data_IF_402646251014
#
_entry.id   IF_402646251014
#
_cell.length_a   1.000
_cell.length_b   1.000
_cell.length_c   1.000
_cell.angle_alpha   90.00
_cell.angle_beta   90.00
_cell.angle_gamma   90.00
#
_symmetry.space_group_name_H-M   'P 1'
#
loop_
_entity.id
_entity.type
_entity.pdbx_description
1 polymer ?
#
# COMPACT_ATOMS: atom_id res chain seq x y z
N UNK A 1 -24.20 -0.28 3.16
CA UNK A 1 -23.76 1.19 3.37
C UNK A 1 -24.42 2.18 2.68
N UNK A 2 -23.51 1.66 1.32
CA UNK A 2 -23.61 2.88 0.24
C UNK A 2 -25.13 2.63 -0.19
N UNK A 3 -26.22 2.03 -0.40
CA UNK A 3 -27.30 1.44 -1.17
C UNK A 3 -28.49 2.52 -1.05
N UNK A 4 -28.43 2.67 0.31
CA UNK A 4 -29.86 3.73 0.64
C UNK A 4 -29.11 5.06 -0.26
N UNK A 5 -28.32 5.91 -0.54
CA UNK A 5 -27.61 6.80 -0.74
C UNK A 5 -27.78 7.04 -2.32
N UNK A 6 -26.86 5.81 -2.64
CA UNK A 6 -26.56 5.92 -4.62
C UNK A 6 -27.53 4.24 -5.21
N UNK A 7 -28.47 4.41 -4.80
CA UNK A 7 -29.24 2.90 -4.94
C UNK A 7 -28.86 2.14 -6.04
N UNK A 8 -28.84 3.31 -7.48
CA UNK A 8 -28.93 2.38 -8.89
C UNK A 8 -27.46 2.09 -9.36
N UNK A 9 -26.18 2.50 -8.51
CA UNK A 9 -25.06 2.39 -8.83
C UNK A 9 -24.80 1.48 -8.20
N UNK A 10 -24.95 1.08 -6.60
CA UNK A 10 -24.50 0.16 -5.86
C UNK A 10 -25.34 -1.27 -6.44
N UNK A 11 -26.75 -1.19 -6.84
CA UNK A 11 -27.47 -2.04 -7.27
C UNK A 11 -27.03 -2.42 -8.28
N UNK A 12 -25.78 -1.77 -9.67
CA UNK A 12 -25.40 -2.55 -10.76
C UNK A 12 -24.39 -3.10 -10.16
N UNK A 13 -23.25 -2.37 -9.40
CA UNK A 13 -22.18 -3.11 -8.77
C UNK A 13 -22.59 -4.33 -7.86
N UNK A 14 -24.08 -4.46 -7.39
CA UNK A 14 -24.32 -6.08 -6.70
C UNK A 14 -24.38 -6.87 -7.67
N UNK A 15 -25.33 -6.57 -8.74
CA UNK A 15 -25.66 -7.36 -9.58
C UNK A 15 -24.66 -8.20 -10.50
N UNK A 16 -23.40 -7.35 -10.72
CA UNK A 16 -22.51 -7.74 -11.52
C UNK A 16 -21.43 -8.46 -10.73
N UNK A 17 -20.87 -8.27 -9.57
CA UNK A 17 -19.95 -8.70 -8.85
C UNK A 17 -20.35 -10.11 -7.56
N UNK A 18 -21.72 -9.87 -7.11
CA UNK A 18 -22.41 -10.45 -6.01
C UNK A 18 -23.71 -11.21 -6.17
N UNK A 19 -24.38 -10.95 -7.62
CA UNK A 19 -25.97 -11.88 -7.66
C UNK A 19 -25.63 -13.51 -8.25
N UNK A 20 -24.40 -13.73 -8.52
CA UNK A 20 -23.94 -14.95 -9.05
C UNK A 20 -23.61 -16.00 -8.15
N UNK A 21 -23.23 -15.31 -6.43
CA UNK A 21 -22.63 -16.09 -5.29
C UNK A 21 -24.10 -15.71 -4.31
N UNK A 22 -24.51 -15.08 -4.36
CA UNK A 22 -26.01 -14.90 -3.47
C UNK A 22 -27.15 -14.83 -3.65
N UNK A 23 -27.79 -15.31 -2.88
CA UNK A 23 -28.89 -15.74 -3.03
C UNK A 23 -29.79 -14.65 -3.69
N UNK A 24 -29.51 -13.55 -3.38
CA UNK A 24 -30.81 -12.47 -2.96
C UNK A 24 -30.70 -11.64 -4.15
N UNK A 25 -31.96 -11.46 -4.58
CA UNK A 25 -32.17 -10.70 -6.24
C UNK A 25 -31.68 -9.31 -6.59
N UNK A 26 -31.48 -8.62 -4.87
CA UNK A 26 -31.46 -7.02 -5.09
C UNK A 26 -30.79 -6.72 -3.92
N UNK A 27 -29.24 -5.85 -3.56
CA UNK A 27 -28.86 -5.48 -2.55
C UNK A 27 -29.91 -4.80 -1.50
N UNK A 28 -31.12 -3.82 -1.55
CA UNK A 28 -31.83 -3.17 -1.10
C UNK A 28 -32.59 -4.17 -0.59
N UNK A 29 -32.73 -5.66 -0.64
CA UNK A 29 -33.19 -6.49 0.11
C UNK A 29 -32.61 -7.47 0.76
N UNK A 30 -30.97 -7.23 1.06
CA UNK A 30 -30.16 -7.49 2.06
C UNK A 30 -30.35 -6.92 3.36
N UNK A 31 -30.06 -7.99 3.93
CA UNK A 31 -29.75 -7.38 5.73
C UNK A 31 -28.17 -7.46 6.23
N UNK A 32 -28.09 -6.68 7.08
CA UNK A 32 -26.93 -6.84 7.74
C UNK A 32 -26.78 -8.04 8.65
N UNK A 33 -25.34 -8.68 8.81
CA UNK A 33 -25.37 -9.39 9.53
C UNK A 33 -25.75 -9.37 11.46
N UNK A 34 -25.99 -10.41 11.75
CA UNK A 34 -27.03 -9.73 13.02
C UNK A 34 -25.60 -9.94 14.21
N UNK A 35 -24.92 -10.54 13.74
CA UNK A 35 -23.62 -10.50 14.76
C UNK A 35 -22.36 -9.92 14.13
N UNK A 36 -22.01 -8.95 14.44
CA UNK A 36 -20.51 -8.01 13.93
C UNK A 36 -19.77 -8.81 14.37
N UNK A 37 -18.91 -9.37 13.27
CA UNK A 37 -17.77 -9.70 14.43
C UNK A 37 -16.50 -9.04 13.84
N UNK A 38 -16.56 -8.43 15.39
CA UNK A 38 -15.13 -7.23 15.13
C UNK A 38 -13.45 -7.85 14.93
N UNK A 39 -13.70 -7.35 13.22
CA UNK A 39 -12.35 -7.21 12.85
C UNK A 39 -11.12 -6.60 12.73
N UNK A 40 -10.95 -6.28 14.23
CA UNK A 40 -9.96 -5.43 14.38
C UNK A 40 -8.08 -6.29 14.71
N UNK A 41 -7.84 -6.12 13.50
CA UNK A 41 -6.07 -6.30 13.23
C UNK A 41 -5.36 -4.98 13.69
N UNK A 42 -5.08 -4.52 14.42
CA UNK A 42 -4.06 -3.56 15.02
C UNK A 42 -2.79 -3.41 14.56
N UNK A 43 -2.25 -5.16 14.20
CA UNK A 43 -0.85 -5.14 14.06
C UNK A 43 -0.78 -5.16 12.41
N UNK A 44 -2.29 -5.67 11.52
CA UNK A 44 -2.29 -5.67 9.87
C UNK A 44 -2.28 -4.19 9.61
N UNK A 45 -2.99 -3.00 10.14
CA UNK A 45 -3.14 -2.11 10.21
C UNK A 45 -1.88 -0.98 10.60
N UNK A 46 -1.26 -1.39 11.45
CA UNK A 46 0.19 -0.75 11.66
C UNK A 46 1.46 -1.08 10.18
N UNK A 47 1.36 -2.38 10.01
CA UNK A 47 2.05 -2.73 9.11
C UNK A 47 2.04 -2.48 7.75
N UNK A 48 0.72 -1.91 7.25
CA UNK A 48 -0.24 -1.48 6.43
C UNK A 48 0.44 0.39 5.93
N UNK A 49 0.32 1.05 7.52
CA UNK A 49 1.21 2.19 7.63
C UNK A 49 2.63 2.35 7.19
N UNK A 50 3.06 1.59 7.76
CA UNK A 50 4.86 1.59 7.12
C UNK A 50 4.61 0.98 5.60
N UNK A 51 3.73 0.82 5.59
CA UNK A 51 4.26 0.43 3.27
C UNK A 51 3.33 1.50 2.96
N UNK A 52 2.19 2.34 3.29
CA UNK A 52 1.93 3.12 2.44
C UNK A 52 2.90 4.35 2.82
N UNK A 53 3.38 4.79 3.86
CA UNK A 53 4.41 5.84 4.01
C UNK A 53 5.92 5.36 3.17
N UNK A 54 6.27 4.38 2.90
CA UNK A 54 7.05 3.85 1.71
C UNK A 54 6.70 4.11 0.27
N UNK A 55 5.65 3.71 0.19
CA UNK A 55 4.90 4.26 -0.99
C UNK A 55 4.89 5.96 -1.14
N UNK A 56 4.26 6.69 -0.24
CA UNK A 56 3.94 8.13 -0.48
C UNK A 56 5.22 8.32 -0.51
N UNK A 57 6.34 8.54 -0.30
CA UNK A 57 7.69 8.85 0.08
C UNK A 57 8.46 8.67 -1.54
N UNK A 58 8.16 7.50 -1.64
CA UNK A 58 8.73 7.44 -3.44
C UNK A 58 7.96 7.86 -4.24
N UNK A 59 6.63 8.08 -4.05
CA UNK A 59 6.08 9.05 -5.27
C UNK A 59 6.33 10.20 -5.01
N UNK A 60 6.46 10.25 -4.15
CA UNK A 60 7.01 12.11 -3.22
C UNK A 60 8.63 12.09 -4.64
N UNK A 61 9.13 11.36 -4.32
CA UNK A 61 10.45 11.20 -4.80
C UNK A 61 10.77 11.10 -6.22
N UNK A 62 10.02 10.65 -6.50
CA UNK A 62 9.50 10.43 -8.31
C UNK A 62 9.22 11.54 -8.46
N UNK A 63 8.07 12.03 -7.96
CA UNK A 63 7.44 13.85 -8.51
C UNK A 63 8.32 14.76 -8.28
N UNK A 64 9.16 15.33 -7.65
CA UNK A 64 10.07 15.74 -7.24
C UNK A 64 10.80 16.06 -8.03
N UNK A 65 11.44 14.57 -8.34
CA UNK A 65 12.37 14.48 -9.68
C UNK A 65 11.98 14.47 -11.22
N UNK A 66 10.97 15.00 -11.37
CA UNK A 66 9.93 14.88 -12.04
C UNK A 66 9.80 13.43 -13.15
N UNK A 67 9.72 12.33 -12.27
CA UNK A 67 9.77 10.93 -13.10
C UNK A 67 8.12 10.63 -13.22
N UNK A 68 8.21 9.55 -14.06
CA UNK A 68 6.65 8.87 -14.02
C UNK A 68 6.56 7.89 -12.73
N UNK A 69 5.66 7.80 -12.09
CA UNK A 69 5.27 6.28 -11.50
C UNK A 69 5.85 5.37 -11.69
N UNK A 70 5.40 5.10 -13.13
CA UNK A 70 6.17 3.71 -14.05
C UNK A 70 7.51 3.98 -13.64
N UNK A 71 8.49 4.61 -13.87
CA UNK A 71 10.11 4.30 -13.65
C UNK A 71 10.03 3.83 -12.72
N UNK A 72 10.96 2.59 -13.08
CA UNK A 72 11.79 1.36 -12.37
C UNK A 72 12.80 2.26 -11.28
N UNK A 73 12.79 1.59 -10.16
CA UNK A 73 14.51 1.78 -9.59
C UNK A 73 14.93 0.51 -9.21
N UNK A 74 16.40 0.79 -9.60
CA UNK A 74 16.94 -0.47 -9.70
C UNK A 74 17.30 -1.03 -8.36
N UNK A 75 17.63 0.11 -6.91
CA UNK A 75 17.77 -0.50 -5.80
C UNK A 75 16.94 0.90 -4.86
N UNK A 76 15.85 0.19 -3.89
CA UNK A 76 15.11 0.85 -2.63
C UNK A 76 16.38 0.56 -1.49
N UNK A 77 16.79 1.87 -0.61
CA UNK A 77 17.30 1.59 0.30
C UNK A 77 16.40 2.18 1.11
N UNK A 78 15.82 1.25 2.47
CA UNK A 78 14.79 1.62 3.46
C UNK A 78 16.06 1.63 4.85
N UNK A 79 15.50 2.87 5.81
CA UNK A 79 16.47 3.12 6.95
C UNK A 79 15.53 3.06 7.87
N UNK A 80 15.71 2.31 9.09
CA UNK A 80 15.43 2.84 10.47
C UNK A 80 15.75 2.30 11.58
N UNK A 81 15.98 2.98 12.27
CA UNK A 81 16.68 2.27 13.82
C UNK A 81 15.82 1.08 14.17
N UNK A 82 14.22 0.94 13.98
CA UNK A 82 13.97 -0.22 14.81
C UNK A 82 13.82 -1.41 13.81
N UNK A 83 14.82 -2.25 14.56
CA UNK A 83 14.80 -3.32 13.53
C UNK A 83 13.11 -4.55 13.84
N UNK A 84 11.91 -4.40 14.27
CA UNK A 84 10.84 -4.77 14.32
C UNK A 84 10.05 -4.59 13.24
N UNK A 85 10.47 -3.01 12.49
CA UNK A 85 10.02 -2.27 11.31
C UNK A 85 10.60 -3.01 10.14
N UNK A 86 11.69 -2.81 10.16
CA UNK A 86 12.84 -3.26 9.01
C UNK A 86 11.77 -4.88 8.95
N UNK A 87 11.83 -5.92 9.93
CA UNK A 87 11.55 -7.43 9.74
C UNK A 87 10.24 -7.49 9.44
N UNK A 88 9.07 -6.51 9.65
CA UNK A 88 7.76 -6.13 9.26
C UNK A 88 8.26 -5.96 7.76
N UNK A 89 8.70 -4.88 7.44
CA UNK A 89 8.91 -4.46 5.77
C UNK A 89 9.68 -6.02 4.94
N UNK A 90 10.33 -6.16 5.70
CA UNK A 90 11.19 -7.55 4.60
C UNK A 90 10.15 -8.76 4.80
N UNK A 91 9.34 -8.41 5.66
CA UNK A 91 7.98 -9.88 6.17
C UNK A 91 7.00 -9.43 4.42
N UNK A 92 7.28 -8.49 3.65
CA UNK A 92 6.50 -7.50 2.75
C UNK A 92 7.53 -6.89 1.76
N UNK A 93 7.98 -7.34 1.20
CA UNK A 93 9.16 -6.37 0.18
C UNK A 93 8.52 -6.89 -1.18
N UNK A 94 7.93 -7.85 -1.13
CA UNK A 94 7.39 -8.24 -3.16
C UNK A 94 6.41 -7.19 -2.72
N UNK A 95 5.69 -6.69 -2.02
CA UNK A 95 4.53 -6.15 -1.92
C UNK A 95 4.71 -4.78 -2.26
N UNK A 96 5.99 -4.36 -1.66
CA UNK A 96 6.74 -3.24 -1.74
C UNK A 96 7.37 -3.12 -3.15
N UNK A 97 8.37 -3.65 -3.59
CA UNK A 97 8.70 -3.35 -5.12
C UNK A 97 7.39 -3.18 -6.03
N UNK A 98 6.49 -4.32 -5.83
CA UNK A 98 5.35 -4.27 -6.94
C UNK A 98 4.65 -2.81 -6.93
N UNK A 99 4.58 -2.41 -5.85
CA UNK A 99 4.24 -0.96 -5.76
C UNK A 99 4.94 0.33 -6.24
N UNK A 100 5.94 -0.09 -5.68
CA UNK A 100 7.36 1.54 -5.79
C UNK A 100 7.60 1.00 -7.35
N UNK A 101 7.48 -0.04 -7.83
CA UNK A 101 8.44 -0.44 -8.94
C UNK A 101 9.92 -0.64 -9.19
N UNK A 102 10.31 -1.04 -7.63
CA UNK A 102 11.25 -1.45 -7.50
C UNK A 102 11.93 -2.65 -7.82
N UNK A 103 13.25 -2.91 -7.84
CA UNK A 103 13.91 -4.15 -8.43
C UNK A 103 14.89 -5.33 -7.38
N UNK A 104 15.30 -4.03 -6.27
CA UNK A 104 15.86 -5.25 -4.69
C UNK A 104 15.70 -3.66 -3.96
N UNK A 105 15.49 -4.29 -2.82
CA UNK A 105 15.45 -3.64 -1.50
C UNK A 105 16.35 -3.77 -0.43
N UNK A 106 17.15 -3.27 0.10
CA UNK A 106 18.55 -2.89 1.25
C UNK A 106 17.82 -2.38 2.07
N UNK A 107 17.89 -3.12 3.13
CA UNK A 107 17.36 -2.85 4.56
C UNK A 107 18.49 -2.37 5.65
N UNK A 108 18.71 -1.17 5.98
CA UNK A 108 19.84 -0.26 6.81
C UNK A 108 19.37 0.11 8.22
N UNK A 109 20.11 -0.73 9.33
CA UNK A 109 19.68 -0.36 10.53
C UNK A 109 20.31 0.94 10.88
N UNK A 110 20.05 1.54 10.54
CA UNK A 110 21.26 3.30 10.54
C UNK A 110 19.96 4.68 10.26
N UNK A 111 20.88 5.53 10.74
CA UNK A 111 19.70 6.98 10.11
C UNK A 111 20.29 7.59 8.93
N UNK A 112 18.96 8.18 8.46
CA UNK A 112 19.48 8.64 6.98
C UNK A 112 18.69 9.85 7.27
N UNK A 113 19.54 11.21 6.93
CA UNK A 113 19.22 12.66 7.25
C UNK A 113 18.23 13.20 6.55
N UNK A 114 18.10 12.85 4.91
CA UNK A 114 17.77 12.77 3.95
C UNK A 114 17.33 12.06 2.67
N UNK A 115 16.03 11.98 3.06
CA UNK A 115 15.44 10.98 1.44
C UNK A 115 16.06 11.51 0.22
N UNK A 116 16.41 10.46 -0.38
CA UNK A 116 17.00 10.83 -1.94
C UNK A 116 16.74 9.85 -2.93
N UNK A 117 16.86 10.35 -4.15
CA UNK A 117 16.56 9.65 -5.45
C UNK A 117 17.76 10.16 -6.46
N UNK A 118 17.99 9.19 -6.73
CA UNK A 118 19.89 9.30 -7.47
C UNK A 118 19.84 8.73 -9.04
N UNK A 119 20.02 9.39 -9.59
CA UNK A 119 20.64 9.05 -11.17
C UNK A 119 22.61 8.17 -11.53
N UNK A 120 22.27 7.05 -11.39
CA UNK A 120 23.57 7.39 -11.70
C UNK A 120 23.83 6.32 -13.35
N UNK A 121 24.51 7.09 -14.03
CA UNK A 121 24.09 6.31 -15.48
C UNK A 121 22.25 5.98 -15.65
N UNK A 122 22.45 4.78 -16.33
CA UNK A 122 20.90 4.67 -16.22
C UNK A 122 19.98 3.78 -15.12
N UNK A 123 20.82 3.99 -13.86
CA UNK A 123 20.09 3.49 -12.78
C UNK A 123 19.55 4.38 -11.88
N UNK A 124 18.53 3.89 -11.42
CA UNK A 124 17.65 4.62 -10.17
C UNK A 124 17.99 4.32 -8.98
N UNK A 125 18.46 4.76 -8.11
CA UNK A 125 18.89 4.59 -6.69
C UNK A 125 17.76 5.14 -5.37
N UNK A 126 16.90 4.77 -5.03
CA UNK A 126 16.35 5.42 -4.01
C UNK A 126 16.35 5.13 -2.63
N UNK A 127 16.45 6.14 -1.65
CA UNK A 127 17.17 6.02 -0.03
C UNK A 127 15.68 6.58 0.82
N UNK A 128 14.89 5.74 1.12
CA UNK A 128 13.83 6.59 2.76
C UNK A 128 13.97 5.68 3.73
N UNK A 129 13.47 7.08 4.37
CA UNK A 129 13.75 6.88 5.92
C UNK A 129 12.32 6.34 6.34
N UNK A 130 12.20 5.10 7.70
CA UNK A 130 10.79 5.50 8.06
C UNK A 130 10.99 6.12 9.17
N UNK A 131 10.22 6.85 10.08
CA UNK A 131 9.68 7.12 11.40
C UNK A 131 9.14 6.23 12.21
N UNK A 132 9.48 5.95 13.03
CA UNK A 132 9.06 4.35 14.02
C UNK A 132 9.27 5.01 15.54
#
# INVERSE_FOLDING_TARGET
MYATYIPHVTESIYQTLYKKHEEINSLHQTKFENIQINKYFPESSKTMEYILDIVEQIRKLKSNNQLSLKTEIDNLEIYSLNNEVLKTIRNNEQLIMGVTKSHEIELKNELLENSSLDKIGDRIKAAIKINS
#
